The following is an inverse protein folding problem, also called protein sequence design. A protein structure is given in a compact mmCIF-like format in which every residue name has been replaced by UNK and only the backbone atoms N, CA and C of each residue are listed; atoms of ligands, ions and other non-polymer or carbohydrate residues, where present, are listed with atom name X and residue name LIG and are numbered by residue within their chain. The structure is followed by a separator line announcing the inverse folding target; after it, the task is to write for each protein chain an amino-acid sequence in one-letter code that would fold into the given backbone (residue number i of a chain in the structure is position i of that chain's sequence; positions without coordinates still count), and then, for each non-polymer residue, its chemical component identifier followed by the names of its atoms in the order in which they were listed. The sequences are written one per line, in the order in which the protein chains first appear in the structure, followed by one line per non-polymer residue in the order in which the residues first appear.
data_IF_172405798439
#
_entry.id   IF_172405798439
#
_cell.length_a   1.000
_cell.length_b   1.000
_cell.length_c   1.000
_cell.angle_alpha   90.00
_cell.angle_beta   90.00
_cell.angle_gamma   90.00
#
_symmetry.space_group_name_H-M   'P 1'
#
loop_
_entity.id
_entity.type
_entity.pdbx_description
1 polymer ?
#
# COMPACT_ATOMS: atom_id res chain seq x y z
N UNK A 1 61.78 31.13 22.60
CA UNK A 1 61.04 31.74 21.55
C UNK A 1 61.86 31.75 20.34
N UNK A 2 61.08 31.14 19.50
CA UNK A 2 61.56 31.39 18.39
C UNK A 2 60.22 30.68 17.07
N UNK A 3 59.73 31.44 15.81
CA UNK A 3 58.51 31.02 15.23
C UNK A 3 59.21 30.35 14.23
N UNK A 4 58.44 29.12 13.95
CA UNK A 4 58.66 28.45 12.85
C UNK A 4 57.16 27.80 12.24
N UNK A 5 57.19 28.23 10.86
CA UNK A 5 55.99 28.07 9.90
C UNK A 5 56.20 26.36 9.57
N UNK A 6 55.44 25.66 9.27
CA UNK A 6 54.83 24.87 8.82
C UNK A 6 53.35 24.86 8.62
N UNK A 7 52.36 24.97 7.41
CA UNK A 7 52.51 24.23 6.43
C UNK A 7 51.02 23.20 5.89
N UNK A 8 49.72 23.21 5.42
CA UNK A 8 48.53 22.63 4.90
C UNK A 8 49.20 22.09 4.05
N UNK A 9 48.76 20.76 4.41
CA UNK A 9 48.05 19.58 3.41
C UNK A 9 46.61 19.75 2.67
N UNK A 10 45.98 20.48 1.74
CA UNK A 10 44.64 19.94 1.07
C UNK A 10 45.04 18.71 0.65
N UNK A 11 44.20 17.51 1.48
CA UNK A 11 43.79 16.39 0.64
C UNK A 11 42.50 16.18 0.15
N UNK A 12 43.16 15.87 -1.34
CA UNK A 12 41.94 15.77 -2.21
C UNK A 12 40.68 14.83 -2.06
N UNK A 13 39.72 15.37 -3.09
CA UNK A 13 38.03 15.00 -2.91
C UNK A 13 38.75 13.80 -3.96
N UNK A 14 38.66 12.35 -4.05
CA UNK A 14 38.42 10.86 -4.54
C UNK A 14 36.99 10.40 -3.99
N UNK A 15 35.91 11.11 -5.06
CA UNK A 15 34.82 10.30 -5.35
C UNK A 15 35.22 9.29 -6.35
N UNK A 16 35.29 8.17 -5.71
CA UNK A 16 35.30 6.82 -6.42
C UNK A 16 33.90 6.95 -7.53
N UNK A 17 34.31 7.09 -8.69
CA UNK A 17 33.06 6.17 -9.65
C UNK A 17 33.37 4.83 -9.45
N UNK A 18 32.13 4.07 -8.59
CA UNK A 18 31.64 2.98 -8.48
C UNK A 18 30.73 2.82 -9.80
N UNK A 19 31.44 1.84 -10.00
CA UNK A 19 30.45 1.25 -11.50
C UNK A 19 29.00 1.27 -11.46
N UNK A 20 27.76 2.26 -11.90
CA UNK A 20 26.97 2.22 -11.44
C UNK A 20 26.14 0.95 -11.79
N UNK A 21 25.71 0.21 -11.20
CA UNK A 21 24.52 -0.65 -11.11
C UNK A 21 23.16 -0.03 -11.36
N UNK A 22 22.96 -0.27 -12.93
CA UNK A 22 21.06 0.53 -13.35
C UNK A 22 19.98 -0.01 -12.07
N UNK A 23 19.94 -0.03 -11.17
CA UNK A 23 18.71 -0.74 -10.56
C UNK A 23 17.48 0.58 -10.86
N UNK A 24 16.27 -0.23 -11.66
CA UNK A 24 15.18 0.04 -12.26
C UNK A 24 14.20 0.26 -10.94
N UNK A 25 13.22 1.66 -11.18
CA UNK A 25 12.64 1.75 -10.41
C UNK A 25 11.17 1.03 -10.51
N UNK A 26 10.14 0.17 -8.83
CA UNK A 26 9.10 -0.17 -9.27
C UNK A 26 7.98 0.64 -9.73
N UNK A 27 7.08 0.00 -10.06
CA UNK A 27 5.61 0.52 -10.60
C UNK A 27 4.72 0.38 -9.36
N UNK A 28 4.62 1.60 -8.35
CA UNK A 28 3.45 1.37 -7.48
C UNK A 28 2.24 2.46 -8.25
N UNK A 29 1.15 1.87 -7.63
CA UNK A 29 -0.09 2.35 -7.90
C UNK A 29 -0.29 3.45 -7.21
N UNK A 30 -0.11 4.67 -8.12
CA UNK A 30 -0.83 5.43 -7.15
C UNK A 30 -2.06 6.58 -7.39
N UNK A 31 -2.49 6.91 -6.44
CA UNK A 31 -3.72 8.02 -6.58
C UNK A 31 -3.46 9.47 -6.86
N UNK A 32 -2.65 9.61 -8.18
CA UNK A 32 -2.36 10.77 -8.09
C UNK A 32 -3.94 12.12 -8.41
N UNK A 33 -3.74 12.88 -8.01
CA UNK A 33 -4.89 14.27 -8.31
C UNK A 33 -5.26 13.98 -9.88
N UNK A 34 -6.10 12.81 -10.60
CA UNK A 34 -6.67 13.13 -11.74
C UNK A 34 -7.64 14.29 -11.41
N UNK A 35 -6.90 15.68 -11.39
CA UNK A 35 -7.89 16.79 -12.04
C UNK A 35 -6.92 17.87 -12.80
N UNK A 36 -7.45 17.74 -14.07
CA UNK A 36 -7.23 18.13 -15.20
C UNK A 36 -6.16 19.43 -14.94
N UNK A 37 -5.28 19.99 -15.30
CA UNK A 37 -4.36 20.77 -15.81
C UNK A 37 -3.76 19.84 -16.76
N UNK A 38 -3.74 19.97 -17.94
CA UNK A 38 -3.13 19.76 -18.98
C UNK A 38 -2.69 20.87 -19.28
N UNK A 39 -1.13 20.57 -18.96
CA UNK A 39 0.20 21.43 -20.13
C UNK A 39 -0.37 21.39 -21.01
N UNK A 40 -1.17 22.67 -21.69
CA UNK A 40 -0.89 22.95 -23.00
C UNK A 40 -0.01 22.73 -23.97
N UNK A 41 0.32 21.52 -24.85
CA UNK A 41 1.48 21.04 -25.71
C UNK A 41 2.20 22.62 -26.28
N UNK A 42 3.16 22.08 -26.09
CA UNK A 42 4.24 23.06 -26.40
C UNK A 42 4.35 23.59 -27.78
N UNK A 43 4.14 25.18 -28.25
CA UNK A 43 3.95 25.45 -29.35
C UNK A 43 5.00 24.87 -30.72
N UNK A 44 4.37 24.23 -31.79
CA UNK A 44 5.18 23.86 -32.56
C UNK A 44 6.58 24.51 -32.62
N UNK A 45 7.65 23.83 -32.18
CA UNK A 45 8.58 24.17 -32.43
C UNK A 45 9.31 24.16 -34.23
N UNK A 46 9.86 25.01 -34.63
CA UNK A 46 10.38 24.72 -35.94
C UNK A 46 11.29 23.32 -36.28
N UNK A 47 10.75 22.46 -36.96
CA UNK A 47 11.28 20.83 -37.37
C UNK A 47 13.10 21.31 -37.75
N UNK A 48 13.38 20.36 -36.48
CA UNK A 48 15.14 20.19 -36.32
C UNK A 48 15.06 18.50 -36.82
N UNK A 49 15.02 17.93 -37.63
CA UNK A 49 15.16 16.66 -37.73
C UNK A 49 16.41 16.00 -37.25
N UNK A 50 16.42 15.38 -35.96
CA UNK A 50 17.44 14.59 -35.39
C UNK A 50 16.65 13.43 -34.89
N UNK A 51 17.16 11.96 -34.56
CA UNK A 51 16.30 11.09 -34.68
C UNK A 51 15.74 10.87 -33.63
N UNK A 52 14.45 9.59 -33.91
CA UNK A 52 13.39 8.39 -33.37
C UNK A 52 14.20 8.36 -32.30
N UNK A 53 13.29 8.48 -30.71
CA UNK A 53 13.80 7.96 -29.61
C UNK A 53 13.67 6.57 -29.79
N UNK A 54 15.05 5.56 -29.07
CA UNK A 54 14.92 4.40 -29.19
C UNK A 54 13.67 3.83 -28.48
N UNK A 55 13.39 2.23 -29.00
CA UNK A 55 12.30 1.59 -28.07
C UNK A 55 12.09 1.74 -26.67
N UNK A 56 11.41 2.43 -26.13
CA UNK A 56 11.27 2.35 -24.12
C UNK A 56 11.91 0.81 -23.90
N UNK A 57 13.59 0.62 -22.95
CA UNK A 57 13.60 -0.42 -23.18
C UNK A 57 12.86 -1.45 -21.90
N UNK A 58 12.87 -2.71 -22.42
CA UNK A 58 12.00 -3.73 -21.58
C UNK A 58 12.31 -3.41 -19.96
N UNK A 59 11.28 -2.82 -19.04
CA UNK A 59 11.36 -2.41 -17.75
C UNK A 59 11.67 -3.70 -17.01
N UNK A 60 12.57 -4.21 -17.06
CA UNK A 60 13.61 -5.91 -15.49
C UNK A 60 12.58 -5.22 -14.65
N UNK A 61 12.03 -7.00 -14.38
CA UNK A 61 11.59 -6.80 -12.98
C UNK A 61 12.40 -5.96 -11.92
N UNK A 62 12.14 -5.42 -10.76
CA UNK A 62 12.81 -5.37 -9.45
C UNK A 62 13.69 -7.01 -9.04
N UNK A 63 14.02 -7.04 -7.74
CA UNK A 63 14.97 -8.38 -7.41
C UNK A 63 13.64 -9.01 -6.94
N UNK A 64 12.78 -7.91 -6.24
CA UNK A 64 11.37 -8.58 -5.49
C UNK A 64 10.48 -9.20 -6.47
N UNK A 65 10.16 -8.26 -7.82
CA UNK A 65 8.85 -8.84 -8.80
C UNK A 65 9.65 -10.01 -9.53
N UNK A 66 10.74 -10.29 -9.37
CA UNK A 66 10.99 -11.40 -10.06
C UNK A 66 10.78 -12.34 -8.88
N UNK A 67 10.93 -12.56 -7.61
CA UNK A 67 10.83 -13.15 -6.74
C UNK A 67 9.10 -13.92 -6.72
N UNK A 68 8.47 -12.30 -6.35
CA UNK A 68 6.88 -12.65 -6.53
C UNK A 68 6.38 -13.81 -7.89
N UNK A 69 7.30 -13.67 -9.09
CA UNK A 69 6.55 -14.25 -10.81
C UNK A 69 7.60 -15.47 -10.43
N UNK A 70 8.06 -15.57 -9.61
CA UNK A 70 8.85 -16.81 -9.04
C UNK A 70 7.90 -17.78 -8.37
N UNK A 71 7.51 -17.00 -7.57
CA UNK A 71 6.20 -17.68 -6.55
C UNK A 71 5.16 -17.99 -7.28
N UNK A 72 4.27 -17.23 -7.78
CA UNK A 72 3.07 -17.37 -8.74
C UNK A 72 3.48 -18.58 -9.77
N UNK A 73 4.76 -18.63 -10.78
CA UNK A 73 4.90 -19.56 -11.11
C UNK A 73 5.21 -21.17 -10.19
N UNK A 74 5.56 -21.30 -9.54
CA UNK A 74 5.71 -22.16 -8.47
C UNK A 74 4.46 -22.80 -8.02
N UNK A 75 3.57 -21.59 -7.51
CA UNK A 75 2.23 -22.04 -7.29
C UNK A 75 1.40 -22.45 -8.22
N UNK A 76 1.15 -22.07 -9.92
CA UNK A 76 0.74 -22.53 -10.35
C UNK A 76 1.09 -23.96 -11.26
N UNK A 77 2.01 -24.46 -10.52
CA UNK A 77 2.54 -26.44 -10.69
C UNK A 77 1.59 -26.78 -9.50
N UNK A 78 0.83 -27.79 -10.25
CA UNK A 78 -0.09 -28.69 -9.44
C UNK A 78 1.04 -29.46 -8.67
N UNK A 79 0.88 -29.94 -6.97
CA UNK A 79 1.23 -30.90 -6.31
C UNK A 79 1.81 -32.15 -7.18
N UNK A 80 2.53 -32.90 -7.34
CA UNK A 80 3.00 -34.20 -7.24
C UNK A 80 1.59 -35.19 -7.04
N UNK A 81 0.94 -35.87 -8.23
CA UNK A 81 -0.15 -36.53 -7.66
C UNK A 81 -1.24 -35.81 -7.63
N UNK A 82 -1.63 -34.49 -8.05
CA UNK A 82 -2.96 -33.60 -7.97
C UNK A 82 -3.11 -33.00 -9.03
N UNK A 83 -4.47 -33.64 -9.25
CA UNK A 83 -4.33 -32.77 -11.37
C UNK A 83 -5.22 -30.93 -10.39
N UNK A 84 -5.62 -30.56 -9.46
CA UNK A 84 -6.16 -29.53 -9.22
C UNK A 84 -5.13 -28.63 -8.46
N UNK A 85 -5.41 -27.17 -9.10
CA UNK A 85 -4.81 -25.82 -8.89
C UNK A 85 -5.13 -25.33 -7.84
N UNK A 86 -4.47 -25.51 -6.44
CA UNK A 86 -5.60 -24.84 -5.07
C UNK A 86 -5.88 -22.72 -5.07
N UNK A 87 -4.86 -22.36 -6.26
CA UNK A 87 -4.82 -21.61 -6.54
C UNK A 87 -5.91 -20.48 -6.81
N UNK A 88 -6.68 -19.56 -6.47
CA UNK A 88 -7.47 -18.65 -6.50
C UNK A 88 -6.69 -17.59 -7.67
N UNK A 89 -7.36 -17.46 -8.38
CA UNK A 89 -6.74 -16.65 -9.73
C UNK A 89 -7.30 -14.89 -9.87
N UNK A 90 -6.23 -14.07 -10.47
CA UNK A 90 -7.03 -12.64 -10.09
C UNK A 90 -8.35 -12.78 -10.15
N UNK A 91 -8.58 -13.24 -12.02
CA UNK A 91 -10.14 -12.57 -11.92
C UNK A 91 -11.03 -13.50 -11.27
N UNK A 92 -10.88 -14.19 -10.38
CA UNK A 92 -11.78 -14.83 -9.87
C UNK A 92 -11.87 -13.84 -8.42
N UNK A 93 -10.66 -13.26 -8.07
CA UNK A 93 -10.74 -11.81 -6.94
C UNK A 93 -10.98 -10.90 -7.30
N UNK A 94 -11.16 -10.05 -8.66
CA UNK A 94 -11.70 -9.68 -9.26
C UNK A 94 -13.29 -9.40 -9.75
N UNK A 95 -13.84 -10.58 -9.88
CA UNK A 95 -15.49 -11.03 -9.76
C UNK A 95 -15.90 -10.89 -8.13
N UNK A 96 -15.38 -11.49 -7.22
CA UNK A 96 -15.25 -11.30 -5.90
C UNK A 96 -15.54 -9.85 -5.24
N UNK A 97 -14.10 -9.49 -6.27
CA UNK A 97 -14.00 -7.63 -5.62
C UNK A 97 -15.99 -6.88 -6.22
N UNK A 98 -16.15 -7.38 -7.08
CA UNK A 98 -17.56 -6.91 -8.04
C UNK A 98 -18.20 -6.96 -7.36
N UNK A 99 -18.44 -7.97 -6.84
CA UNK A 99 -19.46 -9.15 -6.28
C UNK A 99 -19.54 -8.62 -4.96
N UNK A 100 -18.81 -8.83 -4.06
CA UNK A 100 -19.30 -8.14 -2.68
C UNK A 100 -18.97 -6.66 -2.45
N UNK A 101 -19.24 -6.20 -3.49
CA UNK A 101 -19.17 -4.50 -3.05
C UNK A 101 -19.81 -3.77 -2.47
N UNK A 102 -19.43 -3.61 -0.98
CA UNK A 102 -20.85 -3.20 -0.07
C UNK A 102 -21.53 -3.59 0.29
N UNK A 103 -20.89 -5.85 0.61
CA UNK A 103 -21.11 -6.47 1.28
C UNK A 103 -21.23 -5.97 2.81
N UNK A 104 -21.47 -6.63 3.22
CA UNK A 104 -21.17 -6.18 5.16
C UNK A 104 -21.04 -7.81 5.92
N UNK A 105 -20.06 -8.07 6.57
CA UNK A 105 -19.62 -9.57 7.12
C UNK A 105 -20.69 -9.50 8.25
N UNK A 106 -21.03 -10.77 8.61
CA UNK A 106 -22.05 -11.07 9.54
C UNK A 106 -21.26 -11.02 11.00
N UNK A 107 -19.89 -10.88 10.71
CA UNK A 107 -18.65 -10.73 12.10
C UNK A 107 -18.87 -8.95 12.53
N UNK A 108 -19.06 -8.82 13.62
CA UNK A 108 -18.61 -7.42 13.94
C UNK A 108 -16.98 -7.18 14.24
N UNK A 109 -16.40 -6.20 13.76
CA UNK A 109 -14.97 -6.08 14.39
C UNK A 109 -15.14 -5.30 15.26
N UNK A 110 -14.00 -5.95 16.42
CA UNK A 110 -13.90 -4.95 17.61
C UNK A 110 -13.38 -3.48 18.11
N UNK A 111 -14.03 -3.20 18.74
CA UNK A 111 -13.75 -1.78 18.83
C UNK A 111 -13.01 -1.00 19.84
N UNK A 112 -11.50 -0.48 19.31
CA UNK A 112 -10.80 -0.49 20.08
C UNK A 112 -10.07 0.61 19.97
N UNK A 113 -10.63 1.57 20.41
CA UNK A 113 -10.17 3.13 20.44
C UNK A 113 -9.67 3.26 21.52
N UNK A 114 -9.46 2.95 22.49
CA UNK A 114 -8.58 2.54 23.77
C UNK A 114 -7.85 1.07 23.92
N UNK A 115 -6.81 0.37 22.96
CA UNK A 115 -6.14 -0.75 23.36
C UNK A 115 -5.38 -0.86 24.50
N UNK A 116 -5.21 -1.85 24.86
CA UNK A 116 -4.35 -2.42 26.09
C UNK A 116 -2.96 -1.92 25.79
N UNK A 117 -1.92 -1.89 26.81
CA UNK A 117 -0.67 -1.63 26.33
C UNK A 117 -0.45 -2.62 25.51
N UNK A 118 -0.59 -3.83 25.30
CA UNK A 118 0.25 -4.86 24.78
C UNK A 118 -0.43 -5.02 23.24
N UNK A 119 -1.57 -4.21 23.08
CA UNK A 119 -2.20 -4.26 22.05
C UNK A 119 -1.98 -2.49 21.27
N UNK A 120 -1.33 -1.83 22.01
CA UNK A 120 -1.28 -0.22 21.37
C UNK A 120 0.22 -0.79 20.38
N UNK A 121 0.13 0.11 18.94
CA UNK A 121 1.08 0.10 17.83
C UNK A 121 2.51 0.65 18.74
N UNK A 122 3.85 -0.02 19.12
CA UNK A 122 5.22 0.50 19.40
C UNK A 122 5.68 1.08 17.84
N UNK A 123 6.34 2.00 18.02
CA UNK A 123 6.74 2.83 16.99
C UNK A 123 8.56 2.48 16.79
N UNK A 124 8.91 1.87 17.90
CA UNK A 124 10.49 1.27 18.08
C UNK A 124 10.74 0.14 16.95
N UNK A 125 11.70 -0.22 16.95
CA UNK A 125 12.71 -1.03 16.38
C UNK A 125 11.97 -2.22 15.62
N UNK A 126 10.99 -2.40 16.34
CA UNK A 126 9.63 -3.80 15.70
C UNK A 126 8.34 -3.83 15.43
N UNK A 127 8.05 -2.43 15.50
CA UNK A 127 6.90 -1.56 14.71
C UNK A 127 6.14 -2.32 13.67
N UNK A 128 6.91 -2.95 12.86
CA UNK A 128 6.41 -3.20 11.15
C UNK A 128 5.99 -4.70 11.68
N UNK A 129 5.75 -5.21 12.62
CA UNK A 129 5.21 -6.83 13.10
C UNK A 129 3.99 -6.45 12.23
N UNK A 130 2.99 -5.75 12.36
CA UNK A 130 1.71 -5.57 11.85
C UNK A 130 1.46 -5.63 10.36
N UNK A 131 2.49 -4.45 9.92
CA UNK A 131 1.99 -4.49 8.48
C UNK A 131 2.71 -5.19 7.65
N UNK A 132 2.24 -5.70 6.78
CA UNK A 132 1.88 -6.51 5.33
C UNK A 132 2.08 -5.64 4.20
N UNK A 133 3.15 -6.52 3.19
CA UNK A 133 3.08 -5.97 1.48
C UNK A 133 1.71 -6.67 0.78
N UNK A 134 0.79 -6.09 0.27
CA UNK A 134 0.08 -6.79 -0.36
C UNK A 134 0.51 -5.96 -1.92
N UNK A 135 0.33 -7.68 -2.41
CA UNK A 135 0.76 -7.74 -4.20
C UNK A 135 -0.28 -7.99 -5.17
N UNK A 136 -0.64 -8.08 -5.77
CA UNK A 136 -1.14 -8.20 -7.54
C UNK A 136 -0.28 -8.23 -8.21
N UNK A 137 -0.63 -10.11 -8.91
CA UNK A 137 0.61 -10.42 -10.18
C UNK A 137 0.22 -11.00 -11.14
N UNK A 138 0.32 -10.41 -12.41
CA UNK A 138 -0.31 -11.07 -13.07
C UNK A 138 1.07 -11.46 -14.41
N UNK A 139 1.16 -12.40 -15.23
CA UNK A 139 2.92 -12.65 -16.49
C UNK A 139 1.88 -13.67 -17.43
N UNK A 140 2.37 -13.35 -18.40
CA UNK A 140 1.60 -14.17 -19.90
C UNK A 140 3.18 -13.96 -20.38
N UNK A 141 3.05 -15.50 -21.02
CA UNK A 141 4.63 -15.47 -21.24
C UNK A 141 4.68 -15.15 -23.33
N UNK A 142 5.81 -14.25 -23.21
CA UNK A 142 5.89 -13.36 -24.47
C UNK A 142 5.40 -12.48 -24.61
N UNK A 143 4.21 -11.42 -23.93
CA UNK A 143 3.89 -10.63 -23.25
C UNK A 143 4.40 -9.33 -22.68
N UNK A 144 4.52 -10.49 -21.47
CA UNK A 144 5.19 -9.35 -20.57
C UNK A 144 4.37 -9.98 -18.60
N UNK A 145 4.73 -8.69 -18.15
CA UNK A 145 4.36 -9.13 -16.02
C UNK A 145 3.65 -7.62 -16.03
N UNK A 146 2.77 -7.97 -15.24
CA UNK A 146 2.74 -7.23 -14.24
C UNK A 146 2.58 -6.75 -12.78
N UNK A 147 3.04 -6.24 -11.67
CA UNK A 147 3.10 -6.34 -10.56
C UNK A 147 2.24 -4.88 -9.84
N UNK A 148 1.66 -5.21 -9.17
CA UNK A 148 1.46 -3.96 -8.11
C UNK A 148 1.46 -4.24 -6.87
N UNK A 149 1.68 -2.97 -5.83
CA UNK A 149 2.25 -3.29 -4.89
C UNK A 149 1.24 -2.54 -3.76
N UNK A 150 1.19 -2.27 -2.47
CA UNK A 150 0.18 -1.94 -1.45
C UNK A 150 0.78 -1.94 -0.47
N UNK A 151 0.71 -1.31 0.91
CA UNK A 151 0.49 -1.78 1.87
C UNK A 151 -0.59 -1.97 2.62
N UNK A 152 -0.86 -2.59 3.61
CA UNK A 152 -1.83 -3.33 4.45
C UNK A 152 -1.83 -3.56 5.92
N UNK A 153 -3.00 -4.45 6.52
CA UNK A 153 -2.47 -4.70 7.99
C UNK A 153 -3.60 -5.67 8.28
N UNK A 154 -3.33 -6.66 9.05
CA UNK A 154 -3.95 -7.55 9.85
C UNK A 154 -4.92 -6.93 10.52
N UNK A 155 -6.42 -7.44 10.80
CA UNK A 155 -7.56 -7.15 11.41
C UNK A 155 -7.81 -9.01 12.50
N UNK A 156 -8.40 -7.85 13.95
CA UNK A 156 -8.73 -9.23 14.41
C UNK A 156 -10.29 -9.08 14.14
N UNK A 157 -10.41 -10.14 13.44
CA UNK A 157 -11.92 -10.54 13.24
C UNK A 157 -12.73 -11.79 13.81
N UNK A 158 -13.65 -11.67 14.64
CA UNK A 158 -14.15 -12.67 15.36
C UNK A 158 -14.82 -13.50 14.92
N UNK A 159 -15.03 -14.68 15.07
CA UNK A 159 -15.71 -15.67 14.48
C UNK A 159 -14.84 -15.69 12.59
N UNK A 160 -13.98 -15.41 12.08
CA UNK A 160 -12.86 -15.86 11.22
C UNK A 160 -11.83 -16.69 11.94
N UNK A 161 -11.80 -17.09 12.66
CA UNK A 161 -10.93 -18.29 13.23
C UNK A 161 -10.61 -19.24 12.24
N UNK A 162 -8.77 -19.43 12.63
CA UNK A 162 -8.19 -20.23 11.23
C UNK A 162 -8.16 -18.97 9.75
N UNK A 163 -8.78 -18.05 9.84
CA UNK A 163 -8.14 -16.97 8.28
C UNK A 163 -7.71 -15.71 9.12
N UNK A 164 -6.66 -15.27 8.20
CA UNK A 164 -6.00 -13.93 8.38
C UNK A 164 -6.90 -12.98 7.38
N UNK A 165 -7.05 -11.92 8.06
CA UNK A 165 -7.87 -10.69 7.53
C UNK A 165 -7.05 -9.26 7.28
N UNK A 166 -7.07 -8.82 6.53
CA UNK A 166 -6.00 -7.83 5.98
C UNK A 166 -7.00 -6.05 5.33
N UNK A 167 -6.68 -5.57 5.80
CA UNK A 167 -7.14 -3.95 5.01
C UNK A 167 -6.02 -2.95 4.65
N UNK A 168 -6.21 -2.92 3.12
CA UNK A 168 -5.82 -2.28 2.21
C UNK A 168 -6.59 -1.42 1.13
N UNK A 169 -5.63 -0.62 -0.05
CA UNK A 169 -6.28 -0.06 -0.68
C UNK A 169 -6.73 -0.56 -2.12
N UNK A 170 -8.11 -0.28 -2.48
CA UNK A 170 -8.54 -1.33 -3.68
C UNK A 170 -8.05 -0.82 -5.35
N UNK A 171 -7.51 0.47 -4.92
CA UNK A 171 -7.45 1.05 -6.33
C UNK A 171 -6.00 0.35 -7.11
N UNK A 172 -5.23 -0.28 -6.30
CA UNK A 172 -4.21 -1.38 -6.70
C UNK A 172 -4.53 -2.87 -7.15
N UNK A 173 -5.60 -3.08 -6.65
CA UNK A 173 -6.90 -4.56 -7.28
C UNK A 173 -6.78 -3.74 -8.84
N UNK A 174 -7.59 -2.61 -8.99
CA UNK A 174 -8.09 -2.04 -9.67
C UNK A 174 -7.10 -1.62 -11.19
N UNK A 175 -6.16 -1.23 -10.67
CA UNK A 175 -5.16 -1.08 -11.78
C UNK A 175 -4.67 -2.38 -12.51
N UNK A 176 -4.53 -3.49 -11.81
CA UNK A 176 -4.16 -4.39 -12.38
C UNK A 176 -5.27 -5.60 -13.11
N UNK A 177 -6.38 -5.29 -12.46
CA UNK A 177 -7.71 -5.65 -13.09
C UNK A 177 -8.04 -5.29 -14.59
N UNK A 178 -7.30 -3.83 -15.03
CA UNK A 178 -7.52 -3.40 -15.87
C UNK A 178 -6.09 -3.53 -16.83
N UNK A 179 -5.28 -4.19 -16.50
CA UNK A 179 -4.15 -4.63 -17.39
C UNK A 179 -4.64 -5.32 -18.53
N UNK A 180 -4.01 -5.38 -20.00
CA UNK A 180 -4.39 -6.34 -20.69
C UNK A 180 -3.69 -7.43 -20.67
N UNK A 181 -2.92 -8.02 -19.57
CA UNK A 181 -2.68 -9.54 -19.35
C UNK A 181 -3.47 -10.21 -18.53
N UNK A 182 -4.78 -9.44 -18.59
CA UNK A 182 -5.76 -10.38 -17.57
C UNK A 182 -6.87 -10.47 -18.49
N UNK A 183 -7.28 -9.44 -19.96
CA UNK A 183 -7.70 -9.35 -20.63
C UNK A 183 -7.70 -9.65 -22.25
N UNK A 184 -6.36 -10.43 -22.12
CA UNK A 184 -6.07 -11.08 -23.61
C UNK A 184 -6.44 -12.64 -23.29
N UNK A 185 -7.58 -12.95 -24.49
CA UNK A 185 -7.83 -13.86 -24.78
C UNK A 185 -6.40 -14.67 -25.57
N UNK A 186 -5.24 -14.63 -25.15
CA UNK A 186 -4.29 -15.20 -25.95
C UNK A 186 -4.17 -16.78 -25.70
N UNK A 187 -3.66 -17.35 -27.19
CA UNK A 187 -3.32 -18.98 -26.75
C UNK A 187 -2.34 -19.51 -25.77
N UNK A 188 -2.01 -18.60 -24.88
CA UNK A 188 -0.91 -18.85 -23.75
C UNK A 188 -1.57 -18.46 -22.39
N UNK A 189 -1.46 -19.43 -21.40
CA UNK A 189 -2.61 -18.80 -20.24
C UNK A 189 -1.90 -17.97 -19.43
N UNK A 190 -2.46 -17.17 -19.14
CA UNK A 190 -1.99 -15.90 -18.47
C UNK A 190 -1.88 -16.80 -16.85
N UNK A 191 -0.70 -16.12 -16.20
CA UNK A 191 -0.42 -16.97 -14.27
C UNK A 191 -0.84 -15.48 -13.74
N UNK A 192 -2.17 -15.53 -13.16
CA UNK A 192 -1.83 -14.61 -12.18
C UNK A 192 -2.63 -14.79 -10.75
N UNK A 193 -2.26 -13.74 -9.74
CA UNK A 193 -2.72 -13.93 -8.27
C UNK A 193 -2.40 -12.95 -7.27
N UNK A 194 -2.64 -13.33 -5.88
CA UNK A 194 -2.70 -12.54 -5.19
C UNK A 194 -1.69 -12.64 -3.68
N UNK A 195 -0.78 -11.98 -3.51
CA UNK A 195 -0.06 -12.21 -1.86
C UNK A 195 -0.38 -11.09 -1.21
N UNK A 196 -0.13 -11.83 0.50
CA UNK A 196 0.14 -11.20 1.20
C UNK A 196 1.78 -11.34 1.98
N UNK A 197 2.50 -10.29 1.86
CA UNK A 197 3.62 -10.79 1.81
C UNK A 197 4.38 -10.33 2.93
N UNK A 198 4.96 -11.06 3.98
CA UNK A 198 5.72 -10.73 5.67
C UNK A 198 6.54 -10.98 5.67
N UNK A 199 7.56 -10.16 6.85
CA UNK A 199 9.03 -11.02 6.98
C UNK A 199 9.69 -9.95 6.56
N UNK A 200 10.84 -9.45 6.93
CA UNK A 200 11.73 -8.32 6.45
C UNK A 200 12.85 -9.45 5.27
N UNK A 201 13.64 -10.42 6.74
CA UNK A 201 14.82 -11.25 6.25
C UNK A 201 14.18 -12.69 5.04
N UNK A 202 13.29 -13.14 5.35
CA UNK A 202 13.04 -13.93 4.75
C UNK A 202 11.54 -13.71 4.49
N UNK A 203 10.84 -13.50 3.52
CA UNK A 203 9.10 -12.79 2.98
C UNK A 203 9.11 -14.24 2.73
N UNK A 204 7.78 -14.50 3.32
CA UNK A 204 6.72 -15.42 3.26
C UNK A 204 5.31 -15.04 2.23
N UNK A 205 5.23 -15.57 1.61
CA UNK A 205 4.55 -15.24 0.59
C UNK A 205 3.00 -15.95 0.82
N UNK A 206 2.25 -15.30 1.82
CA UNK A 206 0.66 -16.00 1.80
C UNK A 206 -0.59 -16.09 0.75
N UNK A 207 -1.11 -16.74 -0.28
CA UNK A 207 -1.79 -16.20 -1.35
C UNK A 207 -3.44 -15.80 -0.44
N UNK A 208 -3.71 -14.40 -1.40
CA UNK A 208 -4.93 -14.51 -1.17
C UNK A 208 -5.83 -15.11 -1.34
N UNK A 209 -7.10 -15.55 -1.37
CA UNK A 209 -7.89 -16.64 -0.98
C UNK A 209 -9.36 -16.23 -1.64
N UNK A 210 -9.46 -14.54 -0.38
CA UNK A 210 -11.02 -14.54 -1.19
C UNK A 210 -10.80 -13.06 -0.91
N UNK A 211 -11.69 -11.85 -1.72
CA UNK A 211 -11.89 -10.75 -0.87
C UNK A 211 -13.41 -10.96 -0.45
N UNK A 212 -13.08 -10.17 0.96
CA UNK A 212 -14.23 -10.76 2.16
C UNK A 212 -15.05 -9.35 1.66
N UNK A 213 -14.56 -8.52 1.46
CA UNK A 213 -15.94 -6.92 1.03
C UNK A 213 -14.66 -6.15 0.52
N UNK A 214 -15.69 -4.86 -0.31
CA UNK A 214 -15.14 -4.02 -0.93
C UNK A 214 -15.36 -2.69 -1.22
N UNK A 215 -14.86 -1.90 -0.40
CA UNK A 215 -15.66 -0.49 -0.91
C UNK A 215 -15.04 0.52 -1.71
N UNK A 216 -15.06 0.19 -3.18
CA UNK A 216 -14.68 0.75 -3.94
C UNK A 216 -14.58 2.42 -4.01
N UNK A 217 -15.33 3.26 -3.66
CA UNK A 217 -15.41 4.25 -3.67
C UNK A 217 -14.97 5.08 -2.61
N UNK A 218 -14.02 4.51 -1.76
CA UNK A 218 -13.78 4.57 -0.42
C UNK A 218 -12.65 4.21 -0.36
N UNK A 219 -12.01 3.35 -1.89
CA UNK A 219 -10.95 2.87 -2.53
C UNK A 219 -10.45 1.57 -1.21
N UNK A 220 -11.02 0.93 -0.57
CA UNK A 220 -10.96 -0.50 0.56
C UNK A 220 -11.16 -1.65 -0.08
N UNK A 221 -10.56 -2.21 0.61
CA UNK A 221 -10.52 -3.55 0.27
C UNK A 221 -10.28 -4.95 1.48
N UNK A 222 -11.05 -5.40 1.76
CA UNK A 222 -10.71 -6.44 2.72
C UNK A 222 -10.21 -7.83 1.82
N UNK A 223 -9.44 -8.39 2.45
CA UNK A 223 -8.57 -9.76 1.82
C UNK A 223 -8.66 -10.65 2.96
N UNK A 224 -8.73 -12.01 2.36
CA UNK A 224 -8.74 -13.24 3.30
C UNK A 224 -7.40 -14.28 3.00
N UNK A 225 -7.06 -15.10 3.74
CA UNK A 225 -6.13 -16.25 3.21
C UNK A 225 -6.50 -17.12 4.20
N UNK A 226 -6.34 -18.86 3.12
CA UNK A 226 -7.12 -19.66 4.13
C UNK A 226 -6.15 -20.32 4.93
N UNK A 227 -4.63 -19.74 5.29
CA UNK A 227 -4.42 -20.23 6.23
C UNK A 227 -3.57 -18.97 7.29
N UNK A 228 -3.23 -18.87 8.22
CA UNK A 228 -3.46 -18.37 9.33
C UNK A 228 -1.56 -17.77 8.66
N UNK A 229 -1.18 -16.35 8.72
CA UNK A 229 -0.14 -16.09 8.14
C UNK A 229 0.69 -15.79 9.71
N UNK A 230 1.64 -16.58 9.63
CA UNK A 230 2.72 -16.88 10.58
C UNK A 230 3.08 -15.52 10.81
N UNK A 231 3.35 -14.78 12.42
CA UNK A 231 4.16 -13.35 12.80
C UNK A 231 3.58 -12.21 12.50
N UNK A 232 2.85 -12.41 12.03
CA UNK A 232 1.31 -11.11 11.92
C UNK A 232 0.89 -10.52 12.77
N UNK A 233 1.03 -9.62 13.55
CA UNK A 233 0.23 -9.07 14.60
C UNK A 233 -0.53 -8.22 14.01
N UNK A 234 -1.97 -8.34 14.75
CA UNK A 234 -3.57 -7.47 14.28
C UNK A 234 -3.48 -6.14 14.47
N UNK A 235 -4.06 -5.22 13.97
CA UNK A 235 -4.02 -3.43 14.57
C UNK A 235 -5.38 -3.84 15.68
N UNK A 236 -5.20 -2.48 16.52
CA UNK A 236 -6.54 -2.29 17.09
C UNK A 236 -7.18 -0.63 16.49
N UNK A 237 -8.32 -0.97 15.82
CA UNK A 237 -8.64 -0.20 14.65
C UNK A 237 -10.07 1.07 15.80
N UNK A 238 -10.30 1.86 15.50
CA UNK A 238 -11.13 3.21 16.51
C UNK A 238 -12.36 2.97 15.69
N UNK A 239 -12.95 3.19 15.76
CA UNK A 239 -14.54 3.12 15.42
C UNK A 239 -14.65 4.81 15.58
N UNK A 240 -14.12 6.03 16.05
CA UNK A 240 -14.05 7.20 16.41
C UNK A 240 -13.24 7.37 15.15
N UNK A 241 -13.92 8.81 14.63
CA UNK A 241 -13.28 9.46 13.96
C UNK A 241 -11.91 10.33 14.82
N UNK A 242 -10.83 11.04 14.70
CA UNK A 242 -9.70 11.76 15.10
C UNK A 242 -10.22 12.91 14.82
N UNK A 243 -8.88 13.96 15.71
CA UNK A 243 -9.46 15.09 15.90
C UNK A 243 -8.87 15.83 15.04
N UNK A 244 -8.96 17.05 14.08
CA UNK A 244 -8.26 17.75 13.38
C UNK A 244 -7.04 18.22 14.26
N UNK A 245 -5.55 18.09 14.19
CA UNK A 245 -5.01 18.54 14.89
C UNK A 245 -4.13 17.31 15.85
N UNK A 246 -4.45 16.17 15.81
CA UNK A 246 -4.28 15.15 16.51
C UNK A 246 -2.77 14.41 15.97
N UNK A 247 -1.77 14.17 17.09
CA UNK A 247 -0.56 13.78 16.32
C UNK A 247 -0.65 12.25 15.42
N UNK A 248 -0.51 11.50 14.68
CA UNK A 248 -0.20 10.07 14.49
C UNK A 248 1.14 10.13 13.57
N UNK A 249 0.57 8.49 13.42
CA UNK A 249 2.25 7.87 12.81
C UNK A 249 1.24 7.10 11.91
N UNK A 250 2.58 7.52 10.47
CA UNK A 250 2.22 6.51 9.18
C UNK A 250 3.47 5.74 8.91
N UNK A 251 3.19 4.56 8.24
CA UNK A 251 3.93 3.52 7.70
C UNK A 251 4.31 3.85 6.20
N UNK A 252 5.55 4.95 6.17
CA UNK A 252 6.03 4.77 4.59
C UNK A 252 7.09 3.51 4.01
N UNK A 253 7.22 3.93 2.93
CA UNK A 253 7.52 2.42 2.55
C UNK A 253 8.48 3.51 0.99
N UNK A 254 9.67 2.68 0.92
CA UNK A 254 10.41 3.43 0.01
C UNK A 254 11.32 2.04 -0.92
N UNK A 255 11.94 1.99 -2.28
CA UNK A 255 12.59 1.21 -2.49
C UNK A 255 13.77 1.27 -2.50
N UNK A 256 14.12 2.08 -2.12
CA UNK A 256 15.78 3.14 -1.91
C UNK A 256 15.79 3.28 -0.31
N UNK A 257 17.21 2.91 0.36
CA UNK A 257 17.16 3.87 1.52
C UNK A 257 17.42 5.49 1.17
N UNK A 258 16.62 5.97 2.24
CA UNK A 258 16.41 7.58 2.00
C UNK A 258 18.22 7.86 2.70
N UNK A 259 19.09 7.94 1.84
CA UNK A 259 20.75 8.47 2.34
C UNK A 259 20.66 9.90 2.91
N UNK A 260 19.90 10.86 1.67
CA UNK A 260 20.26 11.70 1.79
C UNK A 260 19.04 13.12 2.27
N UNK A 261 19.32 13.90 2.99
CA UNK A 261 18.30 15.04 3.26
C UNK A 261 17.95 15.01 4.79
N UNK A 262 17.28 15.48 5.88
CA UNK A 262 16.80 15.80 6.93
C UNK A 262 15.82 14.52 7.45
N UNK A 263 15.18 14.02 6.55
CA UNK A 263 14.29 12.51 6.24
C UNK A 263 15.07 11.21 6.22
N UNK A 264 16.45 11.75 5.81
CA UNK A 264 17.16 9.94 5.79
C UNK A 264 17.11 9.54 7.76
N UNK A 265 17.25 10.05 8.91
CA UNK A 265 17.20 8.70 9.59
C UNK A 265 16.20 8.48 9.67
N UNK A 266 16.17 6.77 10.20
CA UNK A 266 15.19 6.21 10.69
C UNK A 266 14.54 5.41 9.84
N UNK A 267 15.27 5.20 8.19
CA UNK A 267 14.62 4.17 7.53
C UNK A 267 15.68 2.99 8.09
N UNK A 268 14.40 1.60 7.71
CA UNK A 268 15.09 0.46 8.15
C UNK A 268 14.93 -0.30 7.15
N UNK A 269 15.73 -1.52 6.85
CA UNK A 269 15.17 -2.47 5.55
C UNK A 269 13.96 -3.56 5.93
N UNK A 270 13.16 -3.56 5.24
CA UNK A 270 11.88 -4.48 5.52
C UNK A 270 11.62 -5.56 4.68
N UNK A 271 11.04 -5.44 3.72
CA UNK A 271 10.59 -6.61 2.49
C UNK A 271 11.28 -6.48 1.84
N UNK A 272 12.33 -7.78 1.14
CA UNK A 272 12.55 -8.22 0.10
C UNK A 272 13.69 -6.43 -0.76
N UNK A 273 14.22 -6.11 0.04
CA UNK A 273 15.15 -4.81 -0.45
C UNK A 273 13.98 -3.86 -0.26
N UNK A 274 13.06 -3.59 -0.12
CA UNK A 274 12.54 -2.26 0.28
C UNK A 274 12.62 -1.95 1.80
N UNK A 275 12.34 -0.73 1.86
CA UNK A 275 12.57 0.32 3.30
C UNK A 275 11.46 0.72 4.08
N UNK A 276 11.50 0.77 5.04
CA UNK A 276 10.08 0.95 5.75
C UNK A 276 10.66 2.00 6.73
N UNK A 277 9.89 3.12 7.74
CA UNK A 277 9.82 3.64 8.24
C UNK A 277 8.30 4.23 8.75
N UNK A 278 8.06 4.70 10.18
CA UNK A 278 7.42 4.89 10.61
C UNK A 278 8.01 6.59 10.57
N UNK A 279 6.55 7.48 10.44
CA UNK A 279 7.09 8.99 10.11
C UNK A 279 5.61 9.55 11.05
N UNK A 280 6.43 10.43 12.00
CA UNK A 280 5.19 11.26 12.87
C UNK A 280 4.91 12.17 11.61
N UNK A 281 3.35 12.45 12.18
CA UNK A 281 2.61 13.97 11.24
C UNK A 281 1.68 14.36 12.10
N UNK A 282 0.42 15.05 11.68
CA UNK A 282 -0.38 15.47 11.97
C UNK A 282 -1.73 15.25 10.72
N UNK A 283 -2.96 14.80 11.69
CA UNK A 283 -4.34 15.28 10.87
C UNK A 283 -4.83 16.39 10.83
N UNK A 284 -4.82 16.68 9.49
CA UNK A 284 -5.23 17.94 9.26
C UNK A 284 -6.50 18.27 8.90
N UNK A 285 -7.77 17.31 8.65
CA UNK A 285 -9.18 17.64 8.95
C UNK A 285 -9.56 16.65 7.87
N UNK A 286 -10.51 16.56 7.31
CA UNK A 286 -11.59 15.76 6.41
C UNK A 286 -12.66 16.28 5.88
N UNK A 287 -12.98 15.49 4.81
CA UNK A 287 -13.55 15.69 3.45
C UNK A 287 -14.66 15.13 3.14
N UNK A 288 -15.60 15.35 2.68
CA UNK A 288 -17.01 14.45 2.09
C UNK A 288 -16.44 14.09 0.59
N UNK A 289 -17.61 13.25 -0.21
CA UNK A 289 -17.04 12.70 -1.11
C UNK A 289 -17.42 13.83 -2.27
N UNK A 290 -17.96 15.07 -2.07
CA UNK A 290 -17.65 16.39 -2.88
C UNK A 290 -16.74 16.68 -2.95
N UNK A 291 -15.42 16.55 -1.76
CA UNK A 291 -14.00 17.31 -1.21
C UNK A 291 -14.62 18.48 -0.79
N UNK A 292 -15.50 19.18 0.06
CA UNK A 292 -16.28 19.95 0.90
C UNK A 292 -15.47 19.75 2.13
N UNK A 293 -15.34 20.64 2.86
CA UNK A 293 -14.67 20.20 4.47
C UNK A 293 -15.55 19.91 5.49
N UNK A 294 -15.34 18.85 5.59
CA UNK A 294 -16.23 17.88 6.82
C UNK A 294 -15.89 18.09 8.30
N UNK A 295 -16.30 17.79 9.35
CA UNK A 295 -16.06 17.68 10.45
C UNK A 295 -16.08 17.07 11.59
N UNK A 296 -15.03 16.47 12.15
CA UNK A 296 -15.66 15.10 13.33
C UNK A 296 -16.71 15.47 14.03
N UNK A 297 -17.66 15.17 14.49
CA UNK A 297 -18.97 15.20 15.60
C UNK A 297 -20.13 16.46 15.21
N UNK A 298 -20.25 16.39 14.42
CA UNK A 298 -21.30 17.12 13.11
C UNK A 298 -22.06 15.68 12.44
N UNK A 299 -23.31 16.70 11.69
CA UNK A 299 -24.03 15.60 10.70
C UNK A 299 -22.85 15.39 8.99
N UNK A 300 -21.47 16.03 9.24
CA UNK A 300 -20.81 15.96 7.73
C UNK A 300 -20.43 14.35 7.49
N UNK A 301 -20.69 13.65 6.33
CA UNK A 301 -20.42 12.28 6.05
C UNK A 301 -18.65 13.23 5.90
N UNK A 302 -17.66 12.05 6.78
CA UNK A 302 -16.47 12.02 6.45
C UNK A 302 -16.08 10.98 5.96
N UNK A 303 -15.62 11.34 4.43
CA UNK A 303 -15.58 10.10 3.30
C UNK A 303 -14.10 10.38 3.29
N UNK A 304 -12.95 11.51 3.52
CA UNK A 304 -11.70 11.56 3.40
C UNK A 304 -10.56 11.51 4.40
N UNK A 305 -9.60 11.54 4.50
CA UNK A 305 -8.72 11.84 5.48
C UNK A 305 -7.44 12.74 4.84
N UNK A 306 -7.05 14.03 5.44
CA UNK A 306 -6.11 14.95 5.09
C UNK A 306 -4.97 14.76 6.01
N UNK A 307 -3.83 14.39 5.84
CA UNK A 307 -2.81 14.65 6.69
C UNK A 307 -1.35 14.93 6.33
N UNK A 308 -0.45 15.17 7.27
CA UNK A 308 1.03 15.70 6.56
C UNK A 308 1.74 14.96 7.57
N UNK A 309 2.78 14.34 7.24
CA UNK A 309 3.35 14.59 6.01
C UNK A 309 2.93 13.60 4.54
N UNK A 310 2.96 14.24 3.57
CA UNK A 310 2.29 13.18 2.30
C UNK A 310 3.62 12.34 1.83
N UNK A 311 2.76 10.71 1.78
CA UNK A 311 3.30 9.69 1.55
C UNK A 311 3.89 9.48 0.97
N UNK A 312 5.21 8.31 0.34
CA UNK A 312 6.06 8.00 -0.12
C UNK A 312 4.95 6.69 -1.26
N UNK A 313 5.39 6.69 -2.76
CA UNK A 313 4.58 5.47 -3.26
C UNK A 313 5.33 4.41 -2.63
N UNK A 314 4.03 3.56 -2.82
CA UNK A 314 4.13 2.17 -2.25
C UNK A 314 3.53 2.22 -0.74
N UNK A 315 3.30 3.29 -0.24
CA UNK A 315 2.79 3.64 1.39
C UNK A 315 1.29 2.88 1.25
N UNK A 316 0.21 3.23 0.19
CA UNK A 316 -0.93 3.33 -0.11
C UNK A 316 -1.78 1.72 0.42
N UNK A 317 -2.45 1.92 1.28
CA UNK A 317 -3.27 0.89 1.92
C UNK A 317 -2.43 0.62 3.26
N UNK A 318 -1.92 1.42 3.92
CA UNK A 318 -1.33 1.66 5.13
C UNK A 318 -1.71 1.78 6.21
N UNK A 319 -1.76 1.44 7.46
CA UNK A 319 -2.05 2.29 8.47
C UNK A 319 -1.77 3.90 9.11
N UNK A 320 -2.81 4.50 8.89
CA UNK A 320 -2.58 5.94 9.90
C UNK A 320 -3.42 5.67 11.50
N UNK A 321 -2.39 6.18 12.43
CA UNK A 321 -2.15 5.58 13.50
C UNK A 321 -2.41 6.93 14.71
N UNK A 322 -3.46 7.45 15.31
CA UNK A 322 -3.36 8.06 16.56
C UNK A 322 -1.85 7.75 17.35
N UNK A 323 -0.98 8.90 17.34
CA UNK A 323 0.22 8.50 18.03
C UNK A 323 -0.44 8.31 19.64
N UNK A 324 -1.16 9.08 20.18
CA UNK A 324 -1.32 9.20 21.98
C UNK A 324 -2.28 7.50 22.42
N UNK A 325 -3.08 6.78 21.20
CA UNK A 325 -3.76 5.59 21.86
C UNK A 325 -2.99 4.99 20.87
N UNK A 326 -2.57 4.70 19.72
CA UNK A 326 -1.82 3.28 19.33
C UNK A 326 -2.84 2.76 18.50
N UNK A 327 -4.10 3.00 18.53
CA UNK A 327 -5.16 2.73 17.27
C UNK A 327 -5.16 3.23 15.92
N UNK A 328 -5.39 2.50 14.96
CA UNK A 328 -6.01 2.73 13.52
C UNK A 328 -6.99 3.77 13.53
N UNK A 329 -6.61 4.74 13.31
CA UNK A 329 -7.65 6.26 12.91
C UNK A 329 -8.01 5.99 11.49
N UNK A 330 -7.12 5.24 10.41
CA UNK A 330 -7.96 5.69 9.07
C UNK A 330 -6.85 5.17 8.52
N UNK A 331 -7.27 4.88 7.23
CA UNK A 331 -6.15 3.90 5.97
C UNK A 331 -5.48 5.24 5.08
N UNK A 332 -4.62 4.78 4.71
CA UNK A 332 -3.67 5.90 3.76
C UNK A 332 -3.96 5.89 2.70
N UNK A 333 -3.90 6.44 1.58
CA UNK A 333 -4.59 6.36 -0.17
C UNK A 333 -3.31 6.51 -0.86
N UNK A 334 -2.53 7.87 -0.55
CA UNK A 334 -2.04 8.49 -1.10
C UNK A 334 -1.45 10.02 -0.81
N UNK A 335 -1.64 10.52 -2.35
CA UNK A 335 -1.09 12.11 -2.01
C UNK A 335 -2.31 12.66 -2.68
N UNK A 336 -2.57 14.34 -2.13
CA UNK A 336 -3.55 15.16 -2.95
C UNK A 336 -3.00 16.30 -3.18
N UNK A 337 -2.93 16.88 -4.04
CA UNK A 337 -2.91 18.26 -4.39
C UNK A 337 -4.36 19.01 -3.61
N UNK A 338 -3.63 19.88 -2.67
CA UNK A 338 -4.87 20.69 -2.05
C UNK A 338 -5.31 21.57 -2.33
N UNK A 339 -4.06 22.90 -2.17
CA UNK A 339 -4.51 24.39 -3.44
C UNK A 339 -2.24 24.69 -3.91
N UNK A 340 -3.12 25.47 -4.94
CA UNK A 340 -1.08 25.76 -5.04
C UNK A 340 -0.09 26.74 -3.81
N UNK A 341 -1.26 26.96 -3.37
CA UNK A 341 -0.40 27.35 -2.14
C UNK A 341 0.13 26.34 -0.66
N UNK A 342 -1.05 25.64 -0.31
CA UNK A 342 -1.02 24.56 0.85
C UNK A 342 -0.07 23.28 0.10
N UNK A 343 -0.09 23.53 -1.06
CA UNK A 343 1.02 22.16 -1.84
C UNK A 343 0.16 21.04 -1.40
N UNK A 344 1.02 19.81 -1.73
CA UNK A 344 0.59 18.45 -1.61
C UNK A 344 0.84 17.37 -0.16
N UNK A 345 -0.74 17.26 -0.09
CA UNK A 345 -0.48 16.39 1.33
C UNK A 345 -0.67 14.77 1.21
N UNK A 346 -0.95 14.21 2.47
CA UNK A 346 -1.30 13.06 2.22
C UNK A 346 -2.73 12.69 2.57
N UNK A 347 -3.19 12.09 1.66
CA UNK A 347 -4.33 11.16 1.43
C UNK A 347 -4.98 9.82 2.25
N UNK A 348 -6.45 10.14 2.43
CA UNK A 348 -6.85 8.62 3.20
C UNK A 348 -8.26 8.28 3.32
N UNK A 349 -8.80 7.38 4.40
CA UNK A 349 -10.14 7.36 4.45
C UNK A 349 -10.08 6.94 6.13
N UNK A 350 -10.86 7.43 6.43
CA UNK A 350 -11.43 7.29 8.12
C UNK A 350 -11.46 5.68 8.69
N UNK A 351 -10.75 5.41 9.71
CA UNK A 351 -11.27 3.92 10.03
C UNK A 351 -12.85 3.72 10.51
N UNK A 352 -13.42 4.21 10.12
CA UNK A 352 -15.22 4.38 10.35
C UNK A 352 -15.59 3.88 9.17
N UNK A 353 -15.11 3.80 8.15
CA UNK A 353 -15.45 3.41 6.87
C UNK A 353 -15.08 1.39 6.77
N UNK A 354 -14.28 1.18 7.90
CA UNK A 354 -13.49 -0.02 7.45
C UNK A 354 -14.87 -0.81 8.57
N UNK A 355 -15.43 0.03 9.12
CA UNK A 355 -16.33 -0.94 9.93
C UNK A 355 -17.94 -0.97 9.02
N UNK A 356 -18.11 -0.16 8.31
CA UNK A 356 -18.81 -0.29 7.40
C UNK A 356 -19.16 -1.66 6.70
N UNK A 357 -18.23 -2.34 6.28
CA UNK A 357 -17.96 -3.92 6.19
C UNK A 357 -18.05 -4.70 7.05
N UNK A 358 -18.73 -4.67 8.44
CA UNK A 358 -18.86 -5.65 9.01
C UNK A 358 -20.31 -5.07 10.05
N UNK A 359 -20.78 -6.33 10.60
CA UNK A 359 -22.67 -5.75 11.36
C UNK A 359 -21.89 -5.39 12.64
N UNK A 360 -22.74 -4.08 12.66
CA UNK A 360 -22.75 -3.50 14.22
C UNK A 360 -23.53 -4.56 14.76
N UNK A 361 -21.97 -4.51 16.22
CA UNK A 361 -22.80 -5.04 17.22
C UNK A 361 -23.76 -4.96 17.99
N UNK A 362 -24.29 -5.99 18.12
CA UNK A 362 -26.07 -5.66 18.64
C UNK A 362 -27.15 -6.06 17.94
N UNK A 363 -26.98 -5.42 16.49
CA UNK A 363 -27.75 -5.37 15.08
C UNK A 363 -27.95 -6.25 14.55
N UNK A 364 -28.78 -7.25 14.89
CA UNK A 364 -28.99 -8.67 13.91
C UNK A 364 -29.80 -7.88 12.80
N UNK A 365 -29.09 -7.49 11.37
CA UNK A 365 -29.64 -7.50 10.13
C UNK A 365 -30.04 -8.64 10.20
N UNK A 366 -31.48 -9.17 9.93
CA UNK A 366 -32.26 -10.41 8.97
C UNK A 366 -32.25 -10.17 7.74
N UNK A 367 -31.17 -10.31 7.05
CA UNK A 367 -30.86 -10.12 5.50
C UNK A 367 -31.73 -11.17 5.22
N UNK A 368 -33.14 -11.02 4.80
CA UNK A 368 -33.67 -12.31 3.43
C UNK A 368 -33.07 -11.50 2.34
N UNK A 369 -32.52 -13.68 2.29
CA UNK A 369 -32.03 -13.96 0.93
C UNK A 369 -32.60 -13.97 -0.23
#
# INVERSE_FOLDING_TARGET
MALQRCGLPAFFSACHRGFGRRVYARAYAAVGSTTYVGQPPPPPSPSSSLPTAPPTAPNFPSVFDARILSELRHRAQPPPGSTSSVQIQLPQLIDQYLDRSGLVLDSALSYESRPASERQVLFDENGDDAIAMIVHAAQQAGVGHKVTHASGFALNVPGLEGQSVFVTCAHTLEEIRHSRLLRSHAEHPSLSGSFIVTGSSSPTFSPVSSVLSSLYRSDLLLLSTSTPVPLIRTLPVSPYPAQPGTPIRVHFVAEKPQICGADAEGWRPWIDGTWSKWVRGTLVGYRDLAGREAKPGTYDALSHLIFDPPPTPGSSGGPIIDEQSGAVVGVMLGTQMQNRVEGVRGWGVPSELIFEMFSLPGLKLTNKT
#
